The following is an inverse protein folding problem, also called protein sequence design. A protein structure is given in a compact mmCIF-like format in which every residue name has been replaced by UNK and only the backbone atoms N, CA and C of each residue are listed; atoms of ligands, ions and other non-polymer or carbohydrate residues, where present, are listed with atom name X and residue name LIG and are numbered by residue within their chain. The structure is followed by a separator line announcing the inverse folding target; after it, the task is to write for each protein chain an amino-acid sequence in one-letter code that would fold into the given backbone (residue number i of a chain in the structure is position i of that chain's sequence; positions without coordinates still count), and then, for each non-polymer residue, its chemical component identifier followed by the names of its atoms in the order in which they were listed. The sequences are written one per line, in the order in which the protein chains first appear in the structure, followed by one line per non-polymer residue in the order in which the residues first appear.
data_IF_165772267921
#
_entry.id   IF_165772267921
#
_cell.length_a   1.000
_cell.length_b   1.000
_cell.length_c   1.000
_cell.angle_alpha   90.00
_cell.angle_beta   90.00
_cell.angle_gamma   90.00
#
_symmetry.space_group_name_H-M   'P 1'
#
loop_
_entity.id
_entity.type
_entity.pdbx_description
1 polymer ?
#
# COMPACT_ATOMS: atom_id res chain seq x y z
N UNK A 1 0.32 -33.32 -32.73
CA UNK A 1 1.29 -33.68 -31.52
C UNK A 1 2.18 -33.08 -31.21
N UNK A 2 3.13 -32.86 -32.12
CA UNK A 2 4.30 -32.72 -32.55
C UNK A 2 5.30 -30.80 -32.33
N UNK A 3 4.06 -29.75 -32.90
CA UNK A 3 3.83 -28.62 -33.35
C UNK A 3 3.86 -27.80 -32.01
N UNK A 4 2.96 -27.88 -31.11
CA UNK A 4 2.31 -28.00 -29.78
C UNK A 4 3.51 -27.37 -28.96
N UNK A 5 4.39 -28.85 -28.80
CA UNK A 5 5.54 -28.48 -27.75
C UNK A 5 6.82 -27.46 -28.19
N UNK A 6 6.97 -27.61 -29.18
CA UNK A 6 8.04 -26.31 -29.95
C UNK A 6 7.50 -25.08 -29.55
N UNK A 7 6.39 -24.96 -30.23
CA UNK A 7 5.95 -23.38 -29.91
C UNK A 7 5.75 -23.34 -27.96
N UNK A 8 5.52 -24.14 -27.05
CA UNK A 8 5.75 -24.24 -25.99
C UNK A 8 7.16 -23.77 -25.47
N UNK A 9 7.98 -24.18 -26.01
CA UNK A 9 9.86 -24.20 -25.40
C UNK A 9 10.12 -22.63 -25.96
N UNK A 10 9.48 -22.41 -27.36
CA UNK A 10 9.99 -20.81 -27.67
C UNK A 10 9.40 -19.85 -26.81
N UNK A 11 8.23 -20.27 -26.41
CA UNK A 11 7.09 -18.93 -25.64
C UNK A 11 7.80 -19.42 -24.17
N UNK A 12 8.63 -20.22 -23.88
CA UNK A 12 9.14 -20.12 -22.29
C UNK A 12 10.93 -19.73 -22.75
N UNK A 13 11.30 -19.88 -23.90
CA UNK A 13 12.73 -19.68 -23.39
C UNK A 13 12.69 -17.86 -23.79
N UNK A 14 11.38 -17.90 -24.70
CA UNK A 14 11.41 -15.92 -24.72
C UNK A 14 11.07 -15.44 -23.57
N UNK A 15 9.94 -15.62 -22.66
CA UNK A 15 10.32 -15.40 -21.04
C UNK A 15 11.45 -15.79 -20.34
N UNK A 16 12.08 -16.66 -20.34
CA UNK A 16 13.20 -16.96 -19.48
C UNK A 16 14.17 -15.57 -19.96
N UNK A 17 14.62 -15.49 -21.39
CA UNK A 17 15.39 -14.55 -21.82
C UNK A 17 14.84 -13.15 -21.32
N UNK A 18 13.21 -12.68 -21.61
CA UNK A 18 12.78 -11.88 -20.86
C UNK A 18 13.14 -11.27 -19.88
N UNK A 19 12.96 -12.66 -18.60
CA UNK A 19 12.95 -12.13 -17.47
C UNK A 19 14.67 -12.47 -16.54
N UNK A 20 15.99 -12.80 -17.96
CA UNK A 20 17.34 -12.78 -17.94
C UNK A 20 17.60 -11.76 -18.31
N UNK A 21 17.04 -11.28 -19.33
CA UNK A 21 17.66 -9.32 -19.69
C UNK A 21 16.75 -8.24 -18.76
N UNK A 22 16.30 -8.62 -18.25
CA UNK A 22 15.07 -7.83 -16.76
C UNK A 22 16.21 -7.70 -15.64
N UNK A 23 16.67 -8.51 -15.72
CA UNK A 23 17.84 -9.00 -14.06
C UNK A 23 19.39 -8.41 -14.24
N UNK A 24 19.39 -8.21 -15.93
CA UNK A 24 20.31 -7.39 -16.54
C UNK A 24 20.58 -6.20 -16.58
N UNK A 25 19.55 -5.68 -15.75
CA UNK A 25 19.81 -4.06 -15.46
C UNK A 25 20.86 -4.03 -14.42
N UNK A 26 21.64 -3.03 -14.09
CA UNK A 26 22.80 -2.91 -13.78
C UNK A 26 21.54 -1.96 -12.43
N UNK A 27 21.59 -2.60 -11.30
CA UNK A 27 20.77 -2.14 -10.02
C UNK A 27 22.41 -1.80 -9.49
N UNK A 28 22.58 0.09 -9.81
CA UNK A 28 23.35 0.56 -8.64
C UNK A 28 22.89 0.34 -7.34
N UNK A 29 23.77 -0.03 -6.46
CA UNK A 29 24.31 -0.74 -5.35
C UNK A 29 23.23 0.99 -4.95
N UNK A 30 21.76 1.18 -4.32
CA UNK A 30 21.16 1.74 -3.69
C UNK A 30 21.56 1.93 -2.17
N UNK A 31 22.10 2.84 -1.75
CA UNK A 31 22.46 3.11 -0.23
C UNK A 31 21.26 3.00 0.83
N UNK A 32 21.35 1.90 1.62
CA UNK A 32 20.50 1.55 3.00
C UNK A 32 20.37 2.88 3.48
N UNK A 33 19.48 3.71 3.64
CA UNK A 33 18.91 4.68 4.64
C UNK A 33 17.76 3.75 5.67
N UNK A 34 17.72 4.15 7.10
CA UNK A 34 17.04 3.96 7.67
C UNK A 34 16.61 4.66 8.90
N UNK A 35 15.79 5.06 9.43
CA UNK A 35 15.88 5.62 10.77
C UNK A 35 15.82 5.08 12.02
N UNK A 36 17.23 5.68 13.09
CA UNK A 36 17.71 4.97 13.76
C UNK A 36 17.42 5.98 14.78
N UNK A 37 16.85 5.56 15.96
CA UNK A 37 16.49 6.41 16.89
C UNK A 37 15.35 7.56 17.10
N UNK A 38 14.87 7.63 15.93
CA UNK A 38 13.98 8.94 15.91
C UNK A 38 14.62 9.94 14.71
N UNK A 39 15.77 9.59 14.20
CA UNK A 39 16.24 10.46 13.34
C UNK A 39 16.86 9.93 11.82
N UNK A 40 16.56 10.07 10.44
CA UNK A 40 16.91 9.71 9.86
C UNK A 40 18.19 10.62 8.92
N UNK A 41 19.10 10.42 8.67
CA UNK A 41 20.31 11.08 8.18
C UNK A 41 20.27 11.02 6.36
N UNK A 42 20.23 11.60 5.98
CA UNK A 42 20.15 12.27 4.62
C UNK A 42 21.28 13.17 4.15
N UNK A 43 22.49 13.14 4.82
CA UNK A 43 22.90 14.44 4.65
C UNK A 43 24.20 13.72 3.31
N UNK A 44 24.56 12.56 3.87
CA UNK A 44 25.18 11.82 1.93
C UNK A 44 24.15 11.41 0.68
N UNK A 45 22.72 11.67 0.73
CA UNK A 45 21.94 11.17 0.00
C UNK A 45 21.86 12.33 -1.13
N UNK A 46 21.99 11.17 -2.24
CA UNK A 46 21.96 12.39 -3.51
C UNK A 46 20.55 11.90 -4.15
N UNK A 47 19.86 12.87 -4.08
CA UNK A 47 18.60 12.79 -5.06
C UNK A 47 18.44 12.54 -6.14
N UNK A 48 19.13 13.17 -7.05
CA UNK A 48 19.32 13.03 -8.52
C UNK A 48 19.95 11.58 -8.83
N UNK A 49 20.71 11.21 -8.26
CA UNK A 49 21.33 9.91 -8.35
C UNK A 49 20.26 8.78 -7.87
N UNK A 50 19.96 9.09 -6.54
CA UNK A 50 18.93 7.52 -5.94
C UNK A 50 17.34 7.89 -5.84
N UNK A 51 17.44 8.92 -6.20
CA UNK A 51 15.49 9.20 -6.52
C UNK A 51 14.82 9.86 -4.92
N UNK A 52 13.68 9.92 -4.74
CA UNK A 52 12.61 9.85 -3.66
C UNK A 52 13.00 8.89 -2.78
N UNK A 53 13.38 8.76 -1.42
CA UNK A 53 13.58 8.13 -0.16
C UNK A 53 12.29 7.53 1.17
N UNK A 54 12.33 6.50 0.84
CA UNK A 54 10.99 5.83 2.08
C UNK A 54 12.20 6.50 3.44
N UNK A 55 11.00 6.98 4.39
CA UNK A 55 11.11 7.31 5.78
C UNK A 55 11.14 6.39 6.66
N UNK A 56 11.45 5.56 6.42
CA UNK A 56 11.63 3.79 6.83
C UNK A 56 12.31 3.96 8.17
N UNK A 57 12.20 2.56 9.26
CA UNK A 57 13.00 2.90 10.24
C UNK A 57 12.27 3.02 11.51
N UNK A 58 13.02 3.64 13.03
CA UNK A 58 12.63 3.81 14.32
C UNK A 58 12.45 4.74 14.08
N UNK A 59 11.01 5.70 14.58
CA UNK A 59 10.20 6.20 14.83
C UNK A 59 10.19 6.81 16.24
N UNK A 60 10.12 8.12 16.94
CA UNK A 60 10.13 8.27 18.12
C UNK A 60 8.59 8.34 18.27
N UNK A 61 7.94 7.69 19.22
CA UNK A 61 6.32 7.28 19.39
C UNK A 61 5.90 7.42 20.57
N UNK A 62 5.19 7.84 20.91
CA UNK A 62 3.92 8.76 22.27
C UNK A 62 2.66 7.72 21.67
N UNK A 63 2.52 6.82 22.77
CA UNK A 63 0.96 6.40 22.95
C UNK A 63 0.07 6.91 23.86
N UNK A 64 -1.52 6.73 23.31
CA UNK A 64 -2.36 7.73 24.23
C UNK A 64 -2.35 9.37 24.16
N UNK A 65 -1.12 10.23 23.37
CA UNK A 65 -1.08 11.31 23.09
C UNK A 65 -0.91 12.33 22.24
N UNK A 66 -1.91 13.20 22.23
CA UNK A 66 -1.60 14.23 21.01
C UNK A 66 -0.55 15.22 20.89
N UNK A 67 0.85 15.33 21.02
CA UNK A 67 1.59 16.09 21.62
C UNK A 67 2.81 16.61 20.70
N UNK A 68 3.13 17.60 20.67
CA UNK A 68 3.49 18.79 19.71
C UNK A 68 5.31 18.73 19.61
N UNK A 69 5.63 17.95 20.51
CA UNK A 69 6.90 18.17 21.25
C UNK A 69 7.48 16.91 22.14
N UNK A 70 8.44 15.81 21.15
CA UNK A 70 8.52 14.45 21.76
C UNK A 70 9.36 14.90 23.19
N UNK A 71 10.26 15.97 22.94
CA UNK A 71 11.55 16.58 24.25
C UNK A 71 10.49 16.65 25.34
N UNK A 72 9.05 16.87 25.41
CA UNK A 72 8.09 16.60 26.32
C UNK A 72 8.15 15.48 27.33
N UNK A 73 8.72 15.36 28.28
CA UNK A 73 8.84 14.29 29.07
C UNK A 73 9.36 12.67 28.16
N UNK A 74 10.71 12.91 27.92
CA UNK A 74 11.35 12.20 26.85
C UNK A 74 11.25 10.60 27.74
N UNK A 75 11.54 10.34 29.37
CA UNK A 75 11.55 9.17 29.58
C UNK A 75 10.53 8.35 28.75
N UNK A 76 8.91 8.88 28.49
CA UNK A 76 8.09 8.19 27.62
C UNK A 76 8.40 7.79 26.58
N UNK A 77 9.35 8.38 25.78
CA UNK A 77 9.51 8.16 24.21
C UNK A 77 9.95 6.38 24.35
N UNK A 78 9.12 5.79 22.65
CA UNK A 78 9.67 4.68 22.38
C UNK A 78 9.89 4.74 21.48
N UNK A 79 10.45 3.46 20.63
CA UNK A 79 10.71 3.82 19.48
C UNK A 79 9.79 2.38 18.65
N UNK A 80 9.11 3.02 17.19
CA UNK A 80 8.39 2.33 16.58
C UNK A 80 9.08 2.20 15.45
N UNK A 81 9.12 0.88 14.88
CA UNK A 81 9.44 0.63 13.36
C UNK A 81 8.08 1.59 12.64
N UNK A 82 8.55 1.89 11.28
CA UNK A 82 7.52 2.76 10.65
C UNK A 82 7.88 2.12 9.18
N UNK A 83 7.20 1.47 8.17
CA UNK A 83 5.47 1.58 8.34
C UNK A 83 5.62 0.49 9.26
N UNK A 84 4.40 0.29 10.52
CA UNK A 84 4.42 -1.07 10.84
C UNK A 84 2.99 -0.93 11.48
N UNK A 85 2.34 -1.97 11.82
CA UNK A 85 1.09 -1.90 12.85
C UNK A 85 1.44 -2.17 14.28
N UNK A 86 1.16 -1.11 15.42
CA UNK A 86 1.60 -1.15 16.21
C UNK A 86 0.98 -2.25 17.09
N UNK A 87 -0.14 -2.94 16.64
CA UNK A 87 -0.98 -4.15 16.57
C UNK A 87 0.30 -5.22 16.89
N UNK A 88 1.23 -5.32 16.54
CA UNK A 88 2.20 -6.36 16.00
C UNK A 88 3.74 -6.11 17.15
N UNK A 89 3.77 -5.14 17.88
CA UNK A 89 4.34 -4.25 18.83
C UNK A 89 4.26 -5.10 20.45
N UNK A 90 5.45 -4.81 21.02
CA UNK A 90 5.08 -5.50 22.63
C UNK A 90 4.64 -3.81 23.70
N UNK A 91 3.83 -3.58 24.27
CA UNK A 91 3.49 -2.58 25.05
C UNK A 91 4.91 -3.18 25.98
N UNK A 92 5.39 -1.82 26.63
CA UNK A 92 6.22 -2.54 28.34
C UNK A 92 5.72 -3.18 29.18
N UNK A 93 4.77 -3.89 29.40
CA UNK A 93 4.06 -4.81 30.09
C UNK A 93 3.20 -5.90 29.21
N UNK A 94 4.44 -6.42 28.27
CA UNK A 94 4.25 -7.81 27.55
C UNK A 94 2.99 -7.75 26.91
N UNK A 95 1.92 -7.53 26.70
CA UNK A 95 0.94 -6.95 25.51
C UNK A 95 1.10 -6.51 24.58
N UNK A 96 0.52 -6.90 23.39
CA UNK A 96 0.37 -5.81 21.98
C UNK A 96 -0.63 -4.39 22.57
N UNK A 97 0.16 -3.87 21.86
CA UNK A 97 -0.88 -2.32 21.38
C UNK A 97 -2.28 -3.02 21.14
N UNK A 98 -2.98 -2.30 22.09
CA UNK A 98 -4.56 -2.64 20.97
C UNK A 98 -4.93 -2.21 19.89
N UNK A 99 -5.76 -2.68 18.94
CA UNK A 99 -5.65 -1.98 17.66
C UNK A 99 -6.10 -0.64 17.51
N UNK A 100 -7.21 -0.24 18.52
CA UNK A 100 -7.49 0.79 19.23
C UNK A 100 -6.88 1.71 19.48
N UNK A 101 -6.69 3.00 19.24
CA UNK A 101 -6.23 3.96 20.49
C UNK A 101 -5.48 5.54 19.34
N UNK A 102 -4.59 6.14 20.37
CA UNK A 102 -4.21 7.58 19.53
C UNK A 102 -2.48 7.20 19.57
N UNK A 103 -2.24 8.12 19.07
CA UNK A 103 -0.40 8.06 18.95
C UNK A 103 0.18 9.33 18.65
N UNK A 104 1.20 9.81 18.76
CA UNK A 104 2.24 10.45 17.95
C UNK A 104 3.14 9.82 18.04
N UNK A 105 3.87 10.70 16.54
CA UNK A 105 5.00 9.61 15.87
C UNK A 105 6.00 10.85 15.71
N UNK A 106 7.38 11.02 16.00
CA UNK A 106 8.24 11.81 15.40
C UNK A 106 9.25 10.74 14.65
N UNK A 107 9.68 12.31 13.67
CA UNK A 107 11.08 12.02 12.73
C UNK A 107 11.95 13.46 12.94
N UNK A 108 13.04 13.11 13.33
CA UNK A 108 13.98 14.47 12.67
C UNK A 108 14.51 13.44 10.69
N UNK A 109 14.25 14.54 10.71
CA UNK A 109 14.96 14.74 8.83
C UNK A 109 15.92 15.42 8.87
N UNK A 110 17.47 14.98 8.89
CA UNK A 110 18.54 15.78 8.61
C UNK A 110 19.04 15.61 6.93
N UNK A 111 18.77 16.78 6.22
CA UNK A 111 18.85 16.80 4.52
C UNK A 111 20.44 17.30 3.86
N UNK A 112 20.68 16.81 2.82
CA UNK A 112 21.95 17.47 2.32
C UNK A 112 21.75 18.83 2.39
N UNK A 113 23.12 19.27 2.47
CA UNK A 113 23.27 20.92 2.49
C UNK A 113 22.72 21.97 0.84
N UNK A 114 22.34 21.42 0.07
CA UNK A 114 22.04 21.69 -1.18
C UNK A 114 20.59 21.83 -1.06
N UNK A 115 19.94 21.28 -0.61
CA UNK A 115 18.36 20.85 -0.94
C UNK A 115 17.61 22.09 0.07
N UNK A 116 18.47 22.80 0.90
CA UNK A 116 18.00 23.50 1.83
C UNK A 116 16.65 24.60 1.66
N UNK A 117 16.38 24.67 0.24
CA UNK A 117 15.55 26.07 -0.37
C UNK A 117 14.83 25.21 -1.54
N UNK A 118 14.74 24.02 -1.44
CA UNK A 118 14.19 23.19 -2.63
C UNK A 118 12.57 23.01 -2.21
N UNK A 119 11.47 23.26 -3.16
CA UNK A 119 10.18 22.31 -2.73
C UNK A 119 10.19 20.58 -2.86
N UNK A 120 9.81 19.88 -1.19
CA UNK A 120 10.04 18.99 -1.05
C UNK A 120 8.62 18.18 -1.26
N UNK A 121 8.05 16.84 -1.61
CA UNK A 121 6.72 16.41 -0.66
C UNK A 121 6.97 15.08 -0.32
N UNK A 122 6.07 14.48 0.26
CA UNK A 122 5.47 12.95 0.99
C UNK A 122 4.39 12.79 0.01
N UNK A 123 5.11 11.64 -0.50
CA UNK A 123 4.12 10.74 -1.03
C UNK A 123 3.36 10.29 0.35
N UNK A 124 2.67 10.05 0.91
CA UNK A 124 1.78 9.11 1.86
C UNK A 124 1.05 8.02 0.97
N UNK A 125 1.04 7.08 0.74
CA UNK A 125 0.54 5.91 0.76
C UNK A 125 -0.75 5.82 1.52
N UNK A 126 -1.48 4.95 1.05
CA UNK A 126 -2.65 4.14 1.95
C UNK A 126 -2.36 4.26 3.54
N UNK A 127 -3.38 4.27 4.34
CA UNK A 127 -3.29 3.96 5.61
C UNK A 127 -4.44 3.79 5.91
N UNK A 128 -4.90 2.71 6.73
CA UNK A 128 -6.19 2.71 7.49
C UNK A 128 -6.82 3.54 8.54
N UNK A 129 -5.99 3.86 8.81
CA UNK A 129 -5.84 4.78 10.29
C UNK A 129 -5.85 6.59 9.73
N UNK A 130 -6.35 7.05 10.42
CA UNK A 130 -6.69 8.62 10.67
C UNK A 130 -5.39 9.92 10.85
N UNK A 131 -5.12 9.83 10.28
CA UNK A 131 -3.28 11.16 10.77
C UNK A 131 -3.38 12.41 9.89
N UNK A 132 -2.59 13.26 10.57
CA UNK A 132 -2.42 14.30 10.11
C UNK A 132 -0.42 14.61 9.72
N UNK A 133 -0.31 14.99 8.89
CA UNK A 133 1.26 15.53 8.81
C UNK A 133 1.65 16.44 8.83
N UNK A 134 2.50 16.90 9.97
CA UNK A 134 3.25 18.33 10.38
C UNK A 134 5.05 18.01 10.19
N UNK A 135 5.39 18.98 9.34
CA UNK A 135 6.75 19.75 9.37
C UNK A 135 6.92 21.19 10.04
N UNK A 136 7.87 20.70 11.26
CA UNK A 136 7.51 21.34 12.60
C UNK A 136 6.20 21.65 13.00
N UNK A 137 6.24 23.03 12.73
CA UNK A 137 4.74 23.48 13.31
C UNK A 137 4.11 23.56 12.35
N UNK A 138 3.96 23.66 10.99
CA UNK A 138 3.44 23.44 9.88
C UNK A 138 2.69 22.33 9.31
N UNK A 139 1.12 22.23 9.16
CA UNK A 139 0.33 21.46 8.39
C UNK A 139 0.46 21.17 7.34
N UNK A 140 0.70 20.13 6.85
CA UNK A 140 1.08 20.03 5.24
C UNK A 140 0.06 18.96 4.48
N UNK A 141 -0.66 18.31 5.41
CA UNK A 141 -1.72 17.48 4.86
C UNK A 141 -2.09 16.40 5.85
N UNK A 142 -3.28 15.77 5.44
CA UNK A 142 -3.69 14.70 6.14
C UNK A 142 -4.45 13.62 5.54
N UNK A 143 -4.55 12.16 6.10
CA UNK A 143 -4.97 11.47 5.75
C UNK A 143 -6.44 11.42 6.69
N UNK A 144 -7.60 11.56 6.60
CA UNK A 144 -8.95 11.85 7.04
C UNK A 144 -8.55 12.57 7.95
N UNK A 145 -9.29 12.59 9.14
CA UNK A 145 -9.42 13.26 10.49
C UNK A 145 -8.94 12.87 11.53
N UNK A 146 -7.82 12.95 12.20
CA UNK A 146 -7.80 12.14 13.58
C UNK A 146 -8.33 12.75 14.79
N UNK A 147 -8.99 11.98 15.77
CA UNK A 147 -9.72 12.13 17.11
C UNK A 147 -9.40 11.26 17.83
N UNK A 148 -9.29 11.88 19.04
CA UNK A 148 -9.75 11.48 20.65
C UNK A 148 -10.43 10.39 20.89
N UNK A 149 -11.60 9.98 20.16
CA UNK A 149 -12.53 8.88 20.09
C UNK A 149 -12.66 8.85 18.88
N UNK A 150 -13.68 7.70 18.69
CA UNK A 150 -14.50 6.87 17.33
C UNK A 150 -15.19 8.42 16.97
N UNK A 151 -16.12 9.22 17.80
CA UNK A 151 -16.98 10.07 17.07
C UNK A 151 -16.51 11.55 16.49
N UNK A 152 -14.60 11.87 16.90
CA UNK A 152 -14.19 12.66 16.32
C UNK A 152 -13.13 12.47 15.60
N UNK A 153 -13.28 11.03 14.96
CA UNK A 153 -12.35 10.35 14.50
C UNK A 153 -12.80 10.16 12.37
N UNK A 154 -12.17 10.36 11.64
CA UNK A 154 -12.92 10.05 10.38
C UNK A 154 -11.76 9.03 9.44
N UNK A 155 -11.61 8.28 9.46
CA UNK A 155 -10.54 7.20 8.76
C UNK A 155 -10.43 8.02 7.05
N UNK A 156 -9.74 8.03 6.55
CA UNK A 156 -9.17 7.91 5.09
C UNK A 156 -8.57 6.70 4.03
N UNK A 157 -9.11 6.17 3.17
CA UNK A 157 -7.83 5.68 2.47
C UNK A 157 -7.69 6.13 1.10
N UNK A 158 -6.13 6.66 1.12
CA UNK A 158 -5.66 7.20 -0.15
C UNK A 158 -4.31 7.30 -0.43
N UNK A 159 -3.91 7.74 -1.46
CA UNK A 159 -3.04 8.24 -1.54
C UNK A 159 -2.28 9.87 -1.97
N UNK A 160 -1.79 10.39 -1.34
CA UNK A 160 -1.77 12.18 -1.60
C UNK A 160 -0.33 12.38 -1.23
N UNK A 161 -0.06 13.44 -2.58
CA UNK A 161 1.31 13.54 -2.21
C UNK A 161 1.22 14.94 -1.61
N UNK A 162 2.13 15.47 -0.57
CA UNK A 162 1.82 16.76 0.34
C UNK A 162 3.29 17.76 0.08
N UNK A 163 3.01 18.36 -0.33
CA UNK A 163 4.23 19.54 -0.83
C UNK A 163 4.14 20.45 -0.02
N UNK A 164 5.38 20.81 0.81
CA UNK A 164 6.34 21.45 1.26
C UNK A 164 7.27 22.62 0.75
N UNK A 165 7.55 23.45 1.68
CA UNK A 165 8.83 23.86 1.69
C UNK A 165 9.89 23.68 3.32
N UNK A 166 11.24 23.88 3.15
CA UNK A 166 12.04 23.83 4.16
C UNK A 166 13.01 24.91 4.04
N UNK A 167 13.67 25.31 4.65
CA UNK A 167 14.60 26.67 4.63
C UNK A 167 15.98 25.81 5.85
N UNK A 168 15.34 25.45 6.39
CA UNK A 168 16.42 24.82 7.31
C UNK A 168 17.72 23.25 6.83
N UNK A 169 18.34 22.87 7.05
CA UNK A 169 19.07 21.56 7.17
C UNK A 169 18.45 20.34 7.25
N UNK A 170 17.41 20.94 8.97
CA UNK A 170 17.09 19.53 9.32
C UNK A 170 15.73 19.86 9.87
N UNK A 171 14.46 19.23 9.24
CA UNK A 171 13.13 19.65 10.28
C UNK A 171 12.66 18.34 10.77
N UNK A 172 11.57 18.55 11.52
CA UNK A 172 11.07 17.50 12.26
C UNK A 172 9.30 17.08 11.90
N UNK A 173 9.66 15.77 11.18
CA UNK A 173 8.03 15.09 11.25
C UNK A 173 7.23 14.88 12.07
N UNK A 174 6.35 15.26 12.19
CA UNK A 174 4.83 14.86 13.08
C UNK A 174 3.69 14.14 12.72
N UNK A 175 3.03 12.98 12.92
CA UNK A 175 2.40 12.65 12.78
C UNK A 175 1.46 11.96 14.11
N UNK A 176 0.38 12.83 14.27
CA UNK A 176 -0.94 12.48 15.69
C UNK A 176 -1.85 12.09 14.24
N UNK A 177 -2.04 10.52 15.18
CA UNK A 177 -3.13 9.87 14.67
C UNK A 177 -3.52 9.00 15.18
N UNK A 178 -4.82 8.44 14.84
CA UNK A 178 -5.93 7.87 15.50
C UNK A 178 -6.23 6.59 14.56
N UNK A 179 -6.90 5.84 15.57
CA UNK A 179 -7.51 4.63 14.84
C UNK A 179 -8.43 4.16 16.14
N UNK A 180 -9.78 4.05 15.31
CA UNK A 180 -11.18 3.24 15.90
C UNK A 180 -12.22 2.49 14.98
N UNK A 181 -11.63 2.27 14.16
CA UNK A 181 -12.20 1.58 12.79
C UNK A 181 -11.72 0.41 12.28
N UNK A 182 -10.21 0.42 12.39
CA UNK A 182 -10.11 -0.25 11.86
C UNK A 182 -8.96 -1.57 12.82
N UNK A 183 -8.96 -2.80 12.72
CA UNK A 183 -7.75 -4.13 13.29
C UNK A 183 -6.58 -3.46 13.91
N UNK A 184 -6.07 -3.32 12.28
CA UNK A 184 -4.86 -2.25 12.67
C UNK A 184 -4.54 -0.92 12.79
N UNK A 185 -4.15 -0.57 14.00
CA UNK A 185 -3.84 0.28 14.13
C UNK A 185 -2.22 0.96 14.04
N UNK A 186 -2.11 2.17 13.97
CA UNK A 186 -0.42 2.40 13.38
C UNK A 186 0.07 3.08 12.37
N UNK A 187 0.87 3.72 12.12
CA UNK A 187 1.45 4.63 10.82
C UNK A 187 2.24 3.11 10.04
N UNK A 188 0.53 2.67 9.11
CA UNK A 188 0.68 1.30 8.09
C UNK A 188 1.63 2.16 6.59
N UNK A 189 1.01 3.24 6.73
CA UNK A 189 1.75 4.03 5.10
C UNK A 189 3.33 4.19 5.39
N UNK A 190 3.49 3.87 4.00
CA UNK A 190 5.02 4.53 3.74
C UNK A 190 5.10 5.82 3.29
N UNK A 191 5.99 6.71 3.91
CA UNK A 191 6.15 7.89 4.00
C UNK A 191 7.30 8.17 2.66
N UNK A 192 7.32 8.83 1.66
CA UNK A 192 8.40 9.00 0.66
C UNK A 192 8.71 10.65 0.21
N UNK A 193 9.73 10.49 0.58
CA UNK A 193 10.41 11.91 0.41
C UNK A 193 11.21 12.09 -0.64
N UNK A 194 11.01 13.55 -1.16
CA UNK A 194 11.88 13.78 -2.63
C UNK A 194 11.05 14.77 -3.21
N UNK A 195 11.97 15.52 -4.21
CA UNK A 195 11.69 16.75 -4.21
C UNK A 195 10.43 16.53 -5.29
N UNK A 196 9.60 17.34 -5.58
CA UNK A 196 7.96 17.69 -5.73
C UNK A 196 8.12 16.97 -6.62
N UNK A 197 8.77 17.25 -7.90
CA UNK A 197 9.03 16.40 -9.18
C UNK A 197 8.99 15.40 -9.48
N UNK A 198 9.83 14.78 -8.57
CA UNK A 198 10.35 13.33 -8.69
C UNK A 198 8.87 12.70 -7.65
N UNK A 199 8.00 12.96 -6.86
CA UNK A 199 7.27 12.64 -5.98
C UNK A 199 5.93 12.32 -7.16
N UNK A 200 5.86 13.56 -8.41
CA UNK A 200 4.96 13.79 -8.70
C UNK A 200 5.34 12.64 -10.37
N UNK A 201 5.84 12.49 -10.41
CA UNK A 201 5.84 11.40 -11.62
C UNK A 201 6.62 9.59 -11.36
N UNK A 202 6.90 9.91 -9.90
CA UNK A 202 6.98 8.12 -8.79
C UNK A 202 5.08 7.72 -9.01
N UNK A 203 4.11 8.45 -8.57
CA UNK A 203 2.98 8.66 -8.25
C UNK A 203 2.25 8.50 -9.90
N UNK A 204 2.74 9.15 -11.06
CA UNK A 204 2.10 8.88 -12.58
C UNK A 204 2.40 7.47 -12.96
N UNK A 205 3.89 6.94 -12.90
CA UNK A 205 4.40 5.84 -13.16
C UNK A 205 3.69 5.22 -12.44
N UNK A 206 3.62 5.09 -10.94
CA UNK A 206 2.72 3.76 -10.53
C UNK A 206 1.16 3.53 -10.91
N UNK A 207 1.02 4.44 -11.24
CA UNK A 207 -0.90 5.25 -12.00
C UNK A 207 -0.84 4.46 -13.19
N UNK A 208 0.38 5.18 -14.00
CA UNK A 208 0.40 4.40 -16.01
C UNK A 208 0.19 2.64 -15.42
N UNK A 209 0.80 2.23 -14.73
CA UNK A 209 0.88 0.52 -14.38
C UNK A 209 -0.51 0.16 -14.22
N UNK A 210 -0.70 0.78 -12.88
CA UNK A 210 -2.53 0.39 -12.76
C UNK A 210 -3.79 0.42 -13.78
N UNK A 211 -3.22 1.55 -14.53
CA UNK A 211 -4.35 1.61 -16.00
C UNK A 211 -3.86 1.09 -16.07
N UNK A 212 -3.07 0.51 -16.74
CA UNK A 212 -2.55 -0.44 -18.04
C UNK A 212 -2.87 -1.61 -17.76
N UNK A 213 -2.57 -2.17 -16.18
CA UNK A 213 -3.14 -3.89 -15.79
C UNK A 213 -4.66 -3.83 -15.78
N UNK A 214 -5.15 -2.37 -15.34
CA UNK A 214 -6.80 -2.77 -15.64
C UNK A 214 -7.87 -2.84 -16.90
N UNK A 215 -6.82 -1.71 -17.49
CA UNK A 215 -7.02 -2.14 -19.22
C UNK A 215 -7.19 -3.62 -19.50
N UNK A 216 -6.12 -4.34 -19.30
CA UNK A 216 -5.45 -5.25 -19.48
C UNK A 216 -6.72 -6.86 -19.01
N UNK A 217 -7.14 -6.56 -17.58
CA UNK A 217 -7.76 -6.87 -17.00
C UNK A 217 -9.71 -6.91 -17.95
N UNK A 218 -9.76 -5.53 -17.95
CA UNK A 218 -11.49 -5.57 -18.79
C UNK A 218 -11.20 -6.01 -20.02
N UNK A 219 -10.28 -6.06 -20.96
CA UNK A 219 -10.38 -7.13 -22.46
C UNK A 219 -10.26 -8.63 -22.09
N UNK A 220 -9.72 -8.98 -21.00
CA UNK A 220 -9.76 -10.17 -20.28
C UNK A 220 -10.84 -11.04 -20.16
N UNK A 221 -11.00 -9.98 -19.54
CA UNK A 221 -12.83 -10.32 -19.05
C UNK A 221 -13.86 -10.14 -20.05
N UNK A 222 -13.77 -9.23 -21.21
CA UNK A 222 -14.84 -9.01 -22.07
C UNK A 222 -14.32 -10.28 -23.07
N UNK A 223 -13.29 -10.53 -23.43
CA UNK A 223 -12.89 -11.70 -24.64
C UNK A 223 -13.14 -12.71 -24.00
N UNK A 224 -13.38 -13.10 -22.59
CA UNK A 224 -13.89 -14.98 -22.41
C UNK A 224 -15.30 -14.73 -21.90
N UNK A 225 -16.25 -13.31 -21.92
CA UNK A 225 -17.60 -13.50 -21.99
C UNK A 225 -18.22 -13.67 -23.16
N UNK A 226 -17.25 -12.99 -24.33
CA UNK A 226 -17.82 -13.36 -25.50
C UNK A 226 -17.60 -14.29 -26.02
N UNK A 227 -16.09 -15.54 -26.11
CA UNK A 227 -16.19 -16.37 -25.86
C UNK A 227 -17.51 -17.40 -25.51
N UNK A 228 -17.47 -17.20 -24.33
CA UNK A 228 -18.87 -17.84 -23.27
C UNK A 228 -20.09 -17.79 -24.26
N UNK A 229 -20.28 -16.49 -24.46
CA UNK A 229 -21.66 -16.83 -25.45
C UNK A 229 -21.91 -17.02 -27.05
N UNK A 230 -20.81 -17.32 -27.26
CA UNK A 230 -20.17 -17.36 -29.02
C UNK A 230 -20.04 -19.26 -28.87
N UNK A 231 -19.47 -19.53 -28.14
CA UNK A 231 -19.08 -21.11 -27.80
C UNK A 231 -19.33 -21.13 -26.93
N UNK A 232 -20.28 -23.15 -26.80
CA UNK A 232 -20.87 -23.92 -25.85
C UNK A 232 -20.91 -23.76 -24.66
N UNK A 233 -21.40 -22.68 -24.09
CA UNK A 233 -21.61 -22.30 -22.56
C UNK A 233 -20.28 -23.21 -21.97
N UNK A 234 -19.07 -23.19 -22.43
CA UNK A 234 -18.53 -23.69 -21.38
C UNK A 234 -18.07 -22.83 -20.01
N UNK A 235 -18.61 -22.99 -18.60
CA UNK A 235 -18.15 -22.58 -17.53
C UNK A 235 -17.34 -22.48 -17.12
N UNK A 236 -15.86 -22.72 -17.48
CA UNK A 236 -14.85 -22.11 -17.28
C UNK A 236 -14.70 -20.75 -17.68
N UNK A 237 -14.97 -20.79 -19.35
CA UNK A 237 -15.10 -19.26 -19.60
C UNK A 237 -15.54 -18.10 -18.82
N UNK A 238 -16.67 -18.73 -18.71
CA UNK A 238 -17.51 -17.42 -17.62
C UNK A 238 -16.91 -17.67 -16.08
N UNK A 239 -16.58 -18.05 -15.76
CA UNK A 239 -16.13 -18.00 -14.31
C UNK A 239 -14.63 -17.04 -14.41
N UNK A 240 -13.70 -17.64 -15.50
CA UNK A 240 -12.41 -16.94 -15.81
C UNK A 240 -12.99 -15.43 -15.84
N UNK A 241 -13.68 -14.96 -16.95
CA UNK A 241 -14.00 -13.92 -17.38
C UNK A 241 -14.78 -12.98 -16.30
N UNK A 242 -15.38 -13.11 -14.79
CA UNK A 242 -16.19 -12.76 -13.75
C UNK A 242 -14.68 -12.88 -12.94
N UNK A 243 -13.82 -13.77 -13.02
CA UNK A 243 -12.30 -13.56 -11.94
C UNK A 243 -11.79 -12.20 -13.08
N UNK A 244 -11.27 -11.89 -13.51
CA UNK A 244 -10.72 -11.12 -14.34
C UNK A 244 -11.56 -9.72 -13.92
N UNK A 245 -13.13 -10.08 -13.91
CA UNK A 245 -13.76 -8.20 -13.80
C UNK A 245 -13.64 -8.18 -12.56
N UNK A 246 -13.35 -9.01 -11.42
CA UNK A 246 -13.60 -9.28 -9.48
C UNK A 246 -12.32 -8.25 -9.82
N UNK A 247 -10.93 -8.91 -10.24
CA UNK A 247 -9.86 -8.31 -10.31
C UNK A 247 -9.64 -6.56 -11.06
N UNK A 248 -10.44 -6.28 -11.27
CA UNK A 248 -10.79 -4.99 -11.79
C UNK A 248 -11.09 -3.88 -10.85
N UNK A 249 -12.23 -4.80 -10.34
CA UNK A 249 -12.70 -4.18 -8.92
C UNK A 249 -11.72 -3.86 -8.01
N UNK A 250 -11.01 -4.91 -7.41
CA UNK A 250 -9.70 -4.95 -6.66
C UNK A 250 -8.46 -3.83 -7.10
N UNK A 251 -8.35 -3.74 -8.66
CA UNK A 251 -7.26 -3.11 -8.67
C UNK A 251 -7.33 -1.76 -8.81
N UNK A 252 -8.56 -1.41 -9.06
CA UNK A 252 -9.19 0.28 -8.75
C UNK A 252 -9.36 0.85 -7.10
N UNK A 253 -9.40 -0.12 -6.31
CA UNK A 253 -10.17 0.12 -5.00
C UNK A 253 -9.10 -0.18 -3.84
N UNK A 254 -7.64 -0.79 -4.67
CA UNK A 254 -6.49 -0.78 -3.68
C UNK A 254 -5.12 0.21 -3.90
N UNK A 255 -4.45 -0.54 -4.85
CA UNK A 255 -2.97 0.35 -5.36
C UNK A 255 -2.88 1.62 -5.16
N UNK A 256 -3.03 2.48 -6.38
CA UNK A 256 -2.77 4.10 -6.07
C UNK A 256 -4.32 4.39 -5.93
N UNK A 257 -5.28 3.98 -5.42
CA UNK A 257 -6.65 4.52 -4.70
C UNK A 257 -7.50 4.93 -6.47
N UNK A 258 -7.21 4.11 -7.55
CA UNK A 258 -7.89 5.06 -8.70
C UNK A 258 -9.56 5.12 -8.24
N UNK A 259 -9.96 4.64 -7.52
CA UNK A 259 -11.44 4.59 -7.30
C UNK A 259 -12.08 6.20 -7.03
N UNK A 260 -10.96 6.97 -6.31
CA UNK A 260 -11.24 8.03 -5.75
C UNK A 260 -10.66 8.95 -6.97
N UNK A 261 -9.76 8.34 -7.82
CA UNK A 261 -9.83 9.48 -9.17
C UNK A 261 -10.82 9.53 -10.26
N UNK A 262 -11.44 8.39 -10.30
CA UNK A 262 -12.47 7.83 -11.13
C UNK A 262 -13.85 8.36 -10.43
N UNK A 263 -14.18 8.21 -9.33
CA UNK A 263 -15.08 8.67 -8.68
C UNK A 263 -14.89 9.19 -7.06
N UNK A 264 -14.60 10.49 -7.61
CA UNK A 264 -14.16 11.43 -6.25
C UNK A 264 -15.19 11.52 -5.41
N UNK A 265 -14.80 11.01 -3.99
CA UNK A 265 -15.54 11.72 -3.07
C UNK A 265 -16.37 10.33 -2.83
N UNK A 266 -16.40 9.13 -3.26
CA UNK A 266 -16.66 7.96 -2.38
C UNK A 266 -16.20 7.60 -1.02
N UNK A 267 -17.32 7.75 -0.38
CA UNK A 267 -16.91 7.77 1.58
C UNK A 267 -16.21 6.33 1.36
N UNK A 268 -15.47 6.48 2.91
CA UNK A 268 -14.84 5.09 3.73
C UNK A 268 -15.09 3.83 3.28
N UNK A 269 -16.25 4.15 4.32
CA UNK A 269 -17.22 2.42 4.36
C UNK A 269 -17.58 1.94 3.15
N UNK A 270 -18.23 2.60 1.86
CA UNK A 270 -18.33 2.01 0.48
C UNK A 270 -16.84 1.45 -0.01
N UNK A 271 -15.95 2.25 0.03
CA UNK A 271 -14.48 1.93 -0.79
C UNK A 271 -14.10 0.74 0.20
N UNK A 272 -14.24 0.65 1.60
CA UNK A 272 -13.95 -0.14 2.51
C UNK A 272 -14.83 -2.13 1.90
N UNK A 273 -15.98 -1.49 1.75
CA UNK A 273 -17.05 -2.60 1.34
C UNK A 273 -16.55 -3.48 -0.38
N UNK A 274 -16.37 -2.50 -1.23
CA UNK A 274 -15.84 -2.60 -2.30
C UNK A 274 -13.99 -3.49 -2.04
N UNK A 275 -13.37 -3.29 -1.53
CA UNK A 275 -12.38 -3.55 -1.07
C UNK A 275 -12.05 -5.45 -0.68
N UNK A 276 -13.09 -5.06 0.43
CA UNK A 276 -13.36 -6.55 1.00
C UNK A 276 -13.90 -7.80 0.12
N UNK A 277 -15.04 -7.03 -0.50
CA UNK A 277 -16.03 -8.02 -1.33
C UNK A 277 -15.14 -8.33 -2.35
N UNK A 278 -14.13 -7.44 -3.15
CA UNK A 278 -13.36 -8.34 -4.28
C UNK A 278 -11.99 -9.46 -3.78
N UNK A 279 -11.63 -9.08 -2.38
CA UNK A 279 -11.15 -10.29 -1.97
C UNK A 279 -11.47 -11.22 -1.26
N UNK A 280 -12.71 -11.07 -0.89
CA UNK A 280 -13.61 -12.53 -0.56
C UNK A 280 -14.72 -13.10 -1.77
N UNK A 281 -14.50 -12.30 -3.13
CA UNK A 281 -15.04 -13.09 -4.11
C UNK A 281 -14.05 -14.09 -4.96
N UNK A 282 -12.72 -13.84 -4.49
CA UNK A 282 -11.89 -14.03 -5.47
C UNK A 282 -11.68 -15.75 -5.32
N UNK A 283 -11.55 -16.21 -4.05
CA UNK A 283 -10.99 -17.99 -4.18
C UNK A 283 -12.81 -18.58 -3.71
N UNK A 284 -14.12 -18.42 -3.95
CA UNK A 284 -15.20 -18.83 -4.65
C UNK A 284 -15.25 -19.10 -6.15
N UNK A 285 -14.78 -18.06 -6.72
CA UNK A 285 -14.91 -17.58 -8.34
C UNK A 285 -13.89 -18.77 -8.71
N UNK A 286 -12.28 -18.55 -8.26
CA UNK A 286 -11.30 -19.34 -8.69
C UNK A 286 -11.73 -20.50 -8.69
N UNK A 287 -12.14 -20.98 -7.38
CA UNK A 287 -12.85 -22.87 -7.19
C UNK A 287 -13.70 -23.02 -8.23
N UNK A 288 -14.79 -22.10 -8.34
CA UNK A 288 -15.51 -22.87 -9.18
C UNK A 288 -15.09 -22.86 -11.12
N UNK A 289 -14.10 -21.45 -11.13
CA UNK A 289 -12.89 -22.02 -12.13
C UNK A 289 -12.35 -23.53 -12.38
N UNK A 290 -11.78 -24.00 -11.53
CA UNK A 290 -10.79 -24.93 -11.21
C UNK A 290 -11.57 -25.96 -11.87
N UNK A 291 -12.99 -26.33 -10.77
CA UNK A 291 -13.94 -27.16 -10.81
C UNK A 291 -14.41 -27.02 -12.11
N UNK A 292 -14.47 -26.19 -13.22
CA UNK A 292 -15.36 -25.97 -14.68
C UNK A 292 -13.86 -26.52 -15.24
N UNK A 293 -12.55 -26.11 -14.88
CA UNK A 293 -11.70 -26.60 -16.03
C UNK A 293 -11.27 -28.39 -15.55
N UNK A 294 -10.82 -28.63 -14.56
CA UNK A 294 -10.78 -29.92 -14.31
C UNK A 294 -11.97 -30.98 -13.08
N UNK A 295 -13.29 -31.39 -14.16
CA UNK A 295 -13.92 -31.81 -13.43
C UNK A 295 -13.86 -33.24 -13.08
N UNK A 296 -12.74 -33.80 -13.24
CA UNK A 296 -12.82 -35.41 -12.79
C UNK A 296 -11.63 -35.07 -11.93
N UNK A 297 -10.93 -34.40 -11.95
CA UNK A 297 -9.81 -34.39 -11.02
C UNK A 297 -10.46 -33.56 -9.35
N UNK A 298 -11.25 -32.73 -9.44
CA UNK A 298 -12.01 -31.90 -8.29
C UNK A 298 -13.32 -32.69 -8.20
N UNK A 299 -13.45 -34.16 -7.52
CA UNK A 299 -14.84 -34.19 -7.13
C UNK A 299 -15.14 -33.82 -5.98
N UNK A 300 -16.07 -33.70 -5.48
CA UNK A 300 -17.35 -33.17 -4.88
C UNK A 300 -16.70 -32.60 -3.20
N UNK A 301 -15.58 -32.92 -2.56
CA UNK A 301 -15.28 -33.07 -1.65
C UNK A 301 -13.69 -32.04 -0.84
N UNK A 302 -13.50 -31.67 -1.32
CA UNK A 302 -12.42 -30.29 -1.86
C UNK A 302 -12.85 -28.64 -1.46
N UNK A 303 -13.82 -28.94 -1.19
CA UNK A 303 -14.05 -27.36 -1.57
C UNK A 303 -14.30 -27.21 0.20
N UNK A 304 -14.68 -28.20 1.24
CA UNK A 304 -14.78 -27.75 2.94
C UNK A 304 -13.75 -27.32 3.43
N UNK A 305 -12.53 -27.29 2.51
CA UNK A 305 -11.31 -27.26 3.42
C UNK A 305 -11.09 -25.46 2.97
N UNK A 306 -11.68 -24.66 2.02
CA UNK A 306 -11.38 -23.42 1.17
C UNK A 306 -12.43 -22.73 2.05
N UNK A 307 -13.63 -23.01 2.53
CA UNK A 307 -14.17 -22.36 3.64
C UNK A 307 -14.05 -22.60 4.98
N UNK A 308 -13.32 -23.47 5.42
CA UNK A 308 -12.65 -23.43 6.90
C UNK A 308 -11.73 -22.91 6.96
N UNK A 309 -10.55 -22.45 5.98
CA UNK A 309 -9.21 -21.37 5.85
C UNK A 309 -10.06 -19.90 6.00
N UNK A 310 -11.16 -20.20 5.86
CA UNK A 310 -11.67 -18.59 6.23
C UNK A 310 -12.06 -18.19 7.65
N UNK A 311 -12.38 -19.38 8.42
CA UNK A 311 -12.49 -19.37 9.85
C UNK A 311 -11.47 -19.10 11.13
N UNK A 312 -10.12 -19.24 10.56
CA UNK A 312 -8.69 -19.30 11.08
C UNK A 312 -8.20 -18.37 10.55
N UNK A 313 -8.79 -16.88 10.93
CA UNK A 313 -7.58 -15.72 10.69
C UNK A 313 -7.76 -15.22 12.31
N UNK A 314 -6.98 -15.29 13.55
CA UNK A 314 -6.96 -14.53 14.17
C UNK A 314 -6.32 -13.19 13.95
#
# INVERSE_FOLDING_TARGET
MIRFSFFQRQVLLFFGLFFVLNQCALELERPQVSAVSGVIDLSSWDFEKYGPVALQGDWIFRWKEFIEDPEVNSEKNRLMPVPKAWTRIQEPHGENYPGTGIATYFLKVILPKDLSSTNLAILAETSETAYEVWIDKVKIGTQGIPGKTSDTSTPEWNVKILPFQVQKKEFQIRIPISNFYHARGGLTARLILGNEDQIIRLREKRMTVDVFLLGFLIAMALYHFTLYFLRKKDAALLYFGVLCFVFCFREISTEQNLIQVIFPGVSYLIHMKIVYLSFYLIPPITSAFLRALFPEELKKRSIILSFLSLRFSP
#
